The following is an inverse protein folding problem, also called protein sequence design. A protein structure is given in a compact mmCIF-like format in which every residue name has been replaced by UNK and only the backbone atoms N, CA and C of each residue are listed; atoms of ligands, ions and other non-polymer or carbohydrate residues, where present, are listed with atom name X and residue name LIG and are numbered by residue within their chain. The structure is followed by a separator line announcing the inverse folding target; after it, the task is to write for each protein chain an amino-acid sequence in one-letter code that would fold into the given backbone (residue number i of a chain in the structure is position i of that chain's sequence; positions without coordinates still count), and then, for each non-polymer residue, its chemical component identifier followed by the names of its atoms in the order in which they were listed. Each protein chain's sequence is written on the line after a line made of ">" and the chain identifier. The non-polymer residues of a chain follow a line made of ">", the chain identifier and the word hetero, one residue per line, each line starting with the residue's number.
data_IF_176024114312
#
_entry.id   IF_176024114312
#
_cell.length_a   1.000
_cell.length_b   1.000
_cell.length_c   1.000
_cell.angle_alpha   90.00
_cell.angle_beta   90.00
_cell.angle_gamma   90.00
#
_symmetry.space_group_name_H-M   'P 1'
#
loop_
_entity.id
_entity.type
_entity.pdbx_description
1 polymer ?
#
# COMPACT_ATOMS: atom_id res chain seq x y z
N UNK A 1 29.24 -5.61 18.09
CA UNK A 1 27.96 -5.95 16.53
C UNK A 1 27.85 -4.98 15.53
N UNK A 2 28.11 -5.07 14.73
CA UNK A 2 27.85 -4.17 13.79
C UNK A 2 26.03 -4.65 13.17
N UNK A 3 25.32 -3.23 13.11
CA UNK A 3 23.90 -3.64 12.76
C UNK A 3 24.16 -4.03 11.30
N UNK A 4 23.62 -5.68 11.19
CA UNK A 4 23.50 -6.06 9.65
C UNK A 4 22.29 -5.01 9.17
N UNK A 5 22.61 -4.67 8.29
CA UNK A 5 21.76 -3.85 7.36
C UNK A 5 20.16 -4.32 7.02
N UNK A 6 19.29 -4.00 7.36
CA UNK A 6 18.12 -4.42 6.92
C UNK A 6 17.63 -4.87 5.54
N UNK A 7 16.96 -6.31 5.41
CA UNK A 7 16.82 -6.15 4.13
C UNK A 7 15.70 -5.48 2.79
N UNK A 8 16.47 -5.65 2.21
CA UNK A 8 15.17 -4.77 1.17
C UNK A 8 15.17 -5.22 0.11
N UNK A 9 13.75 -5.58 -0.48
CA UNK A 9 13.33 -5.91 -1.42
C UNK A 9 14.18 -5.41 -2.92
N UNK A 10 13.98 -6.03 -4.23
CA UNK A 10 15.38 -5.56 -5.54
C UNK A 10 14.60 -4.64 -5.68
N UNK A 11 13.06 -4.56 -6.40
CA UNK A 11 12.32 -3.33 -6.35
C UNK A 11 12.36 -2.07 -6.16
N UNK A 12 12.18 -1.76 -4.92
CA UNK A 12 12.31 -1.12 -3.74
C UNK A 12 14.04 -0.61 -4.09
N UNK A 13 15.02 -1.35 -4.13
CA UNK A 13 16.05 -0.55 -4.00
C UNK A 13 16.34 -0.08 -5.31
N UNK A 14 15.49 -0.30 -6.50
CA UNK A 14 15.90 0.56 -7.73
C UNK A 14 14.90 1.60 -7.46
N UNK A 15 14.36 2.24 -6.91
CA UNK A 15 13.60 3.22 -6.54
C UNK A 15 13.98 4.79 -6.06
N UNK A 16 14.43 5.64 -6.68
CA UNK A 16 14.47 6.88 -6.53
C UNK A 16 14.20 7.19 -4.84
N UNK A 17 15.53 7.77 -4.28
CA UNK A 17 15.55 8.15 -2.81
C UNK A 17 15.40 9.72 -2.81
N UNK A 18 15.15 9.99 -1.58
CA UNK A 18 15.10 11.46 -0.99
C UNK A 18 16.64 11.67 -0.07
N UNK A 19 16.64 12.60 -0.06
CA UNK A 19 18.05 13.60 0.90
C UNK A 19 18.09 12.66 2.02
N UNK A 20 17.08 12.33 2.06
CA UNK A 20 17.55 11.06 3.44
C UNK A 20 17.53 9.79 3.46
N UNK A 21 17.31 8.95 2.19
CA UNK A 21 18.02 8.21 1.59
C UNK A 21 16.92 7.28 1.25
N UNK A 22 15.49 7.57 1.73
CA UNK A 22 14.33 6.97 2.35
C UNK A 22 13.96 6.28 0.32
N UNK A 23 13.85 5.27 0.29
CA UNK A 23 12.79 5.10 -0.85
C UNK A 23 11.44 5.80 -1.08
N UNK A 24 11.59 6.28 -2.52
CA UNK A 24 10.35 7.24 -2.52
C UNK A 24 9.33 6.21 -3.22
N UNK A 25 7.94 6.02 -2.59
CA UNK A 25 7.00 4.99 -3.49
C UNK A 25 6.10 5.28 -4.45
N UNK A 26 5.95 4.68 -5.44
CA UNK A 26 5.47 4.64 -6.62
C UNK A 26 4.35 6.24 -6.36
N UNK A 27 3.25 5.42 -5.25
CA UNK A 27 1.82 6.44 -4.96
C UNK A 27 2.37 7.69 -4.32
N UNK A 28 3.59 7.90 -4.16
CA UNK A 28 3.90 9.05 -3.22
C UNK A 28 4.07 10.35 -4.46
N UNK A 29 3.11 11.34 -4.20
CA UNK A 29 2.68 12.56 -5.03
C UNK A 29 4.38 13.63 -4.86
N UNK A 30 4.46 14.37 -6.13
CA UNK A 30 5.75 15.61 -6.34
C UNK A 30 4.36 17.04 -5.84
N UNK A 31 5.53 17.43 -5.05
CA UNK A 31 4.82 18.90 -4.70
C UNK A 31 5.32 19.98 -6.36
N UNK A 32 5.00 21.57 -6.29
CA UNK A 32 5.16 22.52 -7.34
C UNK A 32 7.10 22.07 -7.28
N UNK A 33 7.99 21.81 -6.73
CA UNK A 33 9.30 22.07 -6.87
C UNK A 33 9.54 20.74 -6.95
N UNK A 34 8.88 19.28 -7.58
CA UNK A 34 9.35 18.12 -8.03
C UNK A 34 10.01 17.49 -6.32
N UNK A 35 9.56 17.91 -4.99
CA UNK A 35 9.93 17.33 -3.95
C UNK A 35 8.62 16.09 -3.32
N UNK A 36 8.86 14.82 -2.84
CA UNK A 36 8.02 14.17 -2.52
C UNK A 36 7.34 14.85 -1.34
N UNK A 37 6.14 14.23 -1.15
CA UNK A 37 5.34 14.29 -0.45
C UNK A 37 4.49 13.53 0.63
N UNK A 38 5.47 12.78 1.74
CA UNK A 38 5.28 11.47 2.03
C UNK A 38 3.80 11.65 2.96
N UNK A 39 2.94 12.87 3.52
CA UNK A 39 2.48 12.51 4.12
C UNK A 39 0.89 12.50 3.68
N UNK A 40 1.04 12.36 2.09
CA UNK A 40 -0.33 12.32 1.84
C UNK A 40 0.04 11.15 0.19
N UNK A 41 -1.30 10.48 -0.03
CA UNK A 41 -0.91 9.73 -1.22
C UNK A 41 -1.74 10.14 -2.24
N UNK A 42 -1.04 10.01 -3.30
CA UNK A 42 -0.94 11.27 -5.11
C UNK A 42 -2.08 9.86 -5.99
N UNK A 43 -3.43 11.21 -5.74
CA UNK A 43 -4.75 10.25 -6.49
C UNK A 43 -4.73 10.04 -7.91
N UNK A 44 -4.03 10.66 -8.35
CA UNK A 44 -3.69 10.27 -9.84
C UNK A 44 -2.66 9.09 -9.61
N UNK A 45 -1.83 9.43 -9.21
CA UNK A 45 -0.70 7.91 -8.67
C UNK A 45 -1.19 6.47 -8.92
N UNK A 46 -2.53 7.08 -7.60
CA UNK A 46 -3.17 5.66 -6.71
C UNK A 46 -3.99 4.99 -8.03
N UNK A 47 -4.86 5.57 -8.30
CA UNK A 47 -5.64 5.20 -10.02
C UNK A 47 -4.57 4.45 -10.71
N UNK A 48 -3.60 4.64 -11.12
CA UNK A 48 -3.09 4.35 -12.35
C UNK A 48 -2.82 2.96 -11.45
N UNK A 49 -2.23 3.05 -10.50
CA UNK A 49 -1.95 1.63 -9.16
C UNK A 49 -2.69 0.75 -9.48
N UNK A 50 -3.97 1.03 -9.40
CA UNK A 50 -5.24 0.35 -9.22
C UNK A 50 -5.59 -0.19 -10.65
N UNK A 51 -5.83 0.79 -11.65
CA UNK A 51 -6.33 0.13 -12.68
C UNK A 51 -5.28 -0.66 -13.81
N UNK A 52 -4.19 -0.32 -13.38
CA UNK A 52 -2.94 -1.48 -14.18
C UNK A 52 -2.69 -2.28 -13.28
N UNK A 53 -3.34 -2.51 -11.93
CA UNK A 53 -2.62 -3.72 -11.10
C UNK A 53 -1.40 -3.39 -10.77
N UNK A 54 -0.60 -2.43 -10.57
CA UNK A 54 0.80 -2.42 -10.01
C UNK A 54 0.76 -2.02 -8.72
N UNK A 55 1.93 -2.64 -7.96
CA UNK A 55 2.50 -2.42 -6.64
C UNK A 55 2.56 -0.82 -5.84
N UNK A 56 1.47 -0.80 -5.55
CA UNK A 56 1.78 1.01 -4.83
C UNK A 56 3.20 1.02 -4.31
N UNK A 57 3.86 0.21 -4.05
CA UNK A 57 4.98 0.91 -3.33
C UNK A 57 6.62 0.85 -4.86
N UNK A 58 6.81 -0.07 -5.10
CA UNK A 58 7.60 -0.35 -6.26
C UNK A 58 7.23 0.40 -7.61
N UNK A 59 5.72 0.20 -7.83
CA UNK A 59 4.82 0.38 -9.33
C UNK A 59 5.18 -0.57 -10.40
N UNK A 60 6.09 -2.01 -9.94
CA UNK A 60 6.14 -2.94 -10.64
C UNK A 60 4.47 -3.28 -11.06
N UNK A 61 4.25 -4.57 -11.66
CA UNK A 61 2.95 -5.15 -11.99
C UNK A 61 3.02 -6.27 -10.88
N UNK A 62 2.02 -6.45 -10.54
CA UNK A 62 1.17 -7.43 -9.47
C UNK A 62 0.88 -8.20 -10.54
N UNK A 63 1.37 -9.91 -10.45
CA UNK A 63 0.97 -11.34 -11.27
C UNK A 63 -0.55 -11.30 -10.46
N UNK A 64 -1.65 -11.82 -11.35
CA UNK A 64 -2.73 -12.43 -10.65
C UNK A 64 -2.71 -13.29 -9.59
N UNK A 65 -3.60 -12.89 -8.75
CA UNK A 65 -3.18 -13.64 -7.36
C UNK A 65 -3.53 -12.60 -5.84
N UNK A 66 -2.69 -13.39 -4.87
CA UNK A 66 -2.87 -12.71 -3.52
C UNK A 66 -2.11 -11.12 -3.64
N UNK A 67 -2.88 -9.75 -3.18
CA UNK A 67 -2.60 -8.79 -2.92
C UNK A 67 -2.53 -8.51 -1.61
N UNK A 68 -1.75 -7.57 -1.64
CA UNK A 68 -1.02 -7.55 0.41
C UNK A 68 -1.16 -5.31 0.53
N UNK A 69 -1.41 -5.51 1.84
CA UNK A 69 -1.63 -4.21 2.67
C UNK A 69 -0.88 -4.22 4.26
N UNK A 70 -0.57 -3.15 4.40
CA UNK A 70 -0.28 -2.77 6.11
C UNK A 70 -1.63 -2.72 6.72
N UNK A 71 -1.59 -2.82 7.66
CA UNK A 71 -2.90 -2.63 8.31
C UNK A 71 -2.90 -2.15 9.54
N UNK A 72 -4.07 -1.04 10.55
CA UNK A 72 -3.91 -0.31 11.65
C UNK A 72 -4.42 -1.42 12.72
N UNK A 73 -4.19 -1.64 13.89
CA UNK A 73 -4.45 -1.88 14.88
C UNK A 73 -5.80 -2.67 14.79
N UNK A 74 -6.84 -1.57 14.89
CA UNK A 74 -8.27 -1.90 14.84
C UNK A 74 -8.90 -3.04 13.69
N UNK A 75 -8.60 -2.68 12.68
CA UNK A 75 -8.59 -3.82 11.46
C UNK A 75 -8.14 -4.61 11.43
N UNK A 76 -6.95 -5.28 12.60
CA UNK A 76 -6.10 -6.47 12.62
C UNK A 76 -7.43 -7.30 13.53
N UNK A 77 -7.43 -6.74 14.54
CA UNK A 77 -8.52 -7.50 15.49
C UNK A 77 -10.12 -7.90 14.39
N UNK A 78 -10.51 -6.47 13.75
CA UNK A 78 -11.74 -7.08 13.56
C UNK A 78 -11.58 -8.57 12.25
N UNK A 79 -9.96 -8.47 11.28
CA UNK A 79 -10.38 -9.18 10.35
C UNK A 79 -9.81 -10.91 11.19
N UNK A 80 -9.30 -10.43 12.17
CA UNK A 80 -8.44 -11.91 13.00
C UNK A 80 -10.20 -12.08 13.69
N UNK A 81 -11.05 -11.50 14.48
CA UNK A 81 -12.24 -12.22 14.88
C UNK A 81 -12.86 -12.31 13.75
N UNK A 82 -13.41 -11.91 12.49
CA UNK A 82 -14.01 -12.79 11.47
C UNK A 82 -13.27 -14.09 11.28
N UNK A 83 -11.52 -14.41 10.99
CA UNK A 83 -11.16 -15.17 10.58
C UNK A 83 -11.21 -16.29 11.48
N UNK A 84 -11.42 -16.20 13.05
CA UNK A 84 -11.94 -16.90 14.33
C UNK A 84 -13.37 -17.74 14.21
N UNK A 85 -14.53 -16.88 13.76
CA UNK A 85 -15.26 -17.45 13.79
C UNK A 85 -15.66 -17.79 12.21
N UNK A 86 -14.90 -18.24 11.43
CA UNK A 86 -14.86 -18.99 9.87
C UNK A 86 -15.95 -18.11 8.79
N UNK A 87 -15.97 -16.73 9.34
CA UNK A 87 -16.42 -15.85 8.37
C UNK A 87 -15.50 -15.20 7.00
N UNK A 88 -16.06 -15.10 5.56
CA UNK A 88 -15.15 -14.54 4.94
C UNK A 88 -14.90 -12.66 5.55
N UNK A 89 -13.49 -12.66 4.90
CA UNK A 89 -13.07 -11.43 5.84
C UNK A 89 -13.16 -10.48 4.56
N UNK A 90 -13.58 -8.87 4.40
CA UNK A 90 -13.46 -7.80 4.05
C UNK A 90 -13.29 -6.80 4.90
N UNK A 91 -12.47 -5.69 3.91
CA UNK A 91 -12.58 -4.57 4.71
C UNK A 91 -13.92 -4.15 4.98
N UNK A 92 -14.03 -3.81 6.29
CA UNK A 92 -15.91 -2.73 6.48
C UNK A 92 -15.90 -1.47 6.01
N UNK A 93 -14.72 -0.37 5.70
CA UNK A 93 -14.62 0.25 4.87
C UNK A 93 -14.07 0.49 3.88
N UNK A 94 -13.83 1.49 3.12
CA UNK A 94 -13.42 1.18 2.07
C UNK A 94 -11.93 1.96 2.27
N UNK A 95 -10.98 1.60 1.86
CA UNK A 95 -9.09 1.94 2.43
C UNK A 95 -8.90 2.85 1.21
N UNK A 96 -8.34 3.97 1.42
CA UNK A 96 -7.14 4.81 0.68
C UNK A 96 -5.87 4.50 -0.24
N UNK A 97 -5.62 3.21 0.72
CA UNK A 97 -4.49 2.37 0.72
C UNK A 97 -4.48 1.11 -0.21
N UNK A 98 -3.74 1.72 -1.45
CA UNK A 98 -3.44 0.63 -2.50
C UNK A 98 -2.84 -0.45 -2.37
N UNK A 99 -3.07 -1.75 -2.94
CA UNK A 99 -1.72 -2.82 -3.11
C UNK A 99 -0.94 -2.89 -3.12
N UNK A 100 -0.17 -4.37 -2.61
CA UNK A 100 1.18 -3.90 -3.39
C UNK A 100 1.45 -5.55 -2.84
N UNK A 101 2.80 -5.84 -3.60
CA UNK A 101 3.29 -7.00 -3.40
C UNK A 101 3.58 -7.49 -1.69
N UNK A 102 3.92 -8.96 -1.37
CA UNK A 102 4.08 -9.22 -0.28
C UNK A 102 5.43 -8.57 0.58
N UNK A 103 6.43 -8.82 -0.40
CA UNK A 103 7.62 -8.61 0.27
C UNK A 103 7.67 -6.67 0.42
N UNK A 104 6.94 -6.27 -0.99
CA UNK A 104 7.17 -4.46 -0.53
C UNK A 104 6.35 -3.90 0.95
N UNK A 105 5.21 -5.07 0.86
CA UNK A 105 4.20 -4.53 2.48
C UNK A 105 4.82 -4.85 3.42
N UNK A 106 5.80 -5.84 3.50
CA UNK A 106 6.49 -6.68 5.02
C UNK A 106 7.91 -5.27 4.78
N UNK A 107 8.19 -5.04 3.91
CA UNK A 107 9.42 -3.86 3.96
C UNK A 107 8.58 -2.55 4.48
N UNK A 108 7.79 -1.73 3.90
CA UNK A 108 6.60 -0.57 4.52
C UNK A 108 6.19 -1.15 5.86
N UNK A 109 5.72 -2.35 6.69
CA UNK A 109 5.30 -2.26 8.00
C UNK A 109 6.72 -1.45 8.91
N UNK A 110 7.58 -1.94 8.54
CA UNK A 110 9.10 -1.45 9.92
C UNK A 110 9.49 -0.41 8.88
N UNK A 111 9.36 -0.04 7.69
CA UNK A 111 10.48 1.35 7.13
C UNK A 111 9.45 2.77 7.44
N UNK A 112 8.31 2.28 7.22
CA UNK A 112 7.58 3.90 7.06
C UNK A 112 7.50 3.86 8.62
N UNK A 113 7.93 5.54 8.87
CA UNK A 113 8.36 5.84 10.20
C UNK A 113 6.44 6.15 11.18
N UNK A 114 5.50 6.11 10.30
CA UNK A 114 4.10 5.95 10.76
C UNK A 114 3.69 4.82 11.09
N UNK A 115 3.62 3.68 10.45
CA UNK A 115 3.65 2.51 9.95
C UNK A 115 4.39 1.29 10.75
N UNK A 116 6.10 1.57 11.52
CA UNK A 116 6.66 1.03 11.79
C UNK A 116 6.39 0.88 13.77
N UNK A 117 5.66 1.89 14.36
CA UNK A 117 5.13 2.14 15.34
C UNK A 117 3.70 2.19 15.97
N UNK A 118 3.01 1.77 16.74
CA UNK A 118 2.21 2.23 17.01
C UNK A 118 1.82 3.67 18.15
N UNK A 119 2.61 3.92 18.48
CA UNK A 119 2.74 5.83 19.37
C UNK A 119 3.21 7.09 17.94
N UNK A 120 3.47 6.23 17.14
CA UNK A 120 3.76 6.89 15.48
C UNK A 120 2.96 8.22 15.12
N UNK A 121 2.92 9.32 15.23
CA UNK A 121 2.04 10.38 15.36
C UNK A 121 2.18 10.91 13.55
N UNK A 122 1.02 11.64 13.40
CA UNK A 122 0.57 12.16 11.60
C UNK A 122 1.64 13.64 11.77
N UNK A 123 2.53 13.61 11.05
CA UNK A 123 3.09 14.93 10.41
C UNK A 123 2.56 15.96 10.25
N UNK A 124 1.30 16.12 9.31
CA UNK A 124 0.69 17.06 8.65
C UNK A 124 -0.91 16.39 9.08
N UNK A 125 -1.74 17.72 8.81
CA UNK A 125 -3.72 17.11 8.58
C UNK A 125 -3.91 16.30 7.72
N UNK A 126 -4.74 15.62 7.21
CA UNK A 126 -4.90 14.69 6.15
C UNK A 126 -6.53 14.85 5.93
N UNK A 127 -6.92 14.76 4.56
CA UNK A 127 -8.43 14.30 4.53
C UNK A 127 -8.62 13.19 4.00
N UNK A 128 -9.28 11.68 4.72
CA UNK A 128 -9.93 10.54 3.95
C UNK A 128 -10.79 10.68 3.96
N UNK A 129 -11.71 10.34 3.03
CA UNK A 129 -12.88 10.03 2.62
C UNK A 129 -13.65 10.92 3.59
N UNK A 130 -13.69 12.45 3.70
CA UNK A 130 -14.46 13.07 4.25
C UNK A 130 -14.37 13.16 5.95
N UNK A 131 -13.41 12.62 6.24
CA UNK A 131 -12.98 12.58 7.71
C UNK A 131 -11.62 13.51 7.58
N UNK A 132 -11.60 14.32 8.66
CA UNK A 132 -10.18 15.15 9.15
C UNK A 132 -9.39 14.18 10.03
N UNK A 133 -8.62 13.80 9.82
CA UNK A 133 -7.26 13.10 10.57
C UNK A 133 -6.28 14.38 10.97
N UNK A 134 -6.34 15.13 12.08
CA UNK A 134 -5.75 15.83 12.86
C UNK A 134 -4.09 15.52 12.77
N UNK A 135 -3.13 16.29 12.89
CA UNK A 135 -1.52 16.22 13.00
C UNK A 135 -1.25 16.20 14.31
N UNK A 136 -0.09 15.33 14.31
CA UNK A 136 0.00 14.58 16.29
C UNK A 136 -1.20 13.57 16.48
N UNK A 137 -2.52 12.96 16.09
CA UNK A 137 -2.71 11.86 15.84
C UNK A 137 -2.04 10.63 16.01
N UNK A 138 -2.36 9.83 17.31
CA UNK A 138 -1.41 8.44 17.53
C UNK A 138 -1.91 7.59 15.94
N UNK A 139 -1.25 6.78 15.62
CA UNK A 139 -1.44 5.11 14.88
C UNK A 139 -2.36 4.50 15.77
N UNK A 140 -2.08 4.31 16.55
CA UNK A 140 -2.86 3.54 18.34
C UNK A 140 -2.42 1.84 17.80
N UNK A 141 -2.87 1.58 18.88
CA UNK A 141 -2.41 0.06 19.49
C UNK A 141 -3.96 -0.15 19.84
N UNK A 142 -4.02 -1.69 19.70
CA UNK A 142 -5.07 -2.80 20.34
C UNK A 142 -4.49 -3.55 21.17
N UNK A 143 -5.30 -4.07 22.13
CA UNK A 143 -4.97 -5.32 22.89
C UNK A 143 -5.91 -6.72 22.94
N UNK A 144 -5.05 -7.46 22.50
CA UNK A 144 -6.07 -8.80 21.90
C UNK A 144 -6.55 -9.45 23.01
N UNK A 145 -8.06 -9.80 23.23
CA UNK A 145 -8.86 -9.60 24.55
C UNK A 145 -8.33 -11.34 24.70
N UNK A 146 -7.80 -12.28 23.99
CA UNK A 146 -6.84 -13.40 24.31
C UNK A 146 -5.72 -13.62 24.87
N UNK A 147 -5.16 -12.73 24.70
CA UNK A 147 -3.73 -13.47 25.12
C UNK A 147 -2.91 -12.00 25.28
N UNK A 148 -3.58 -10.86 25.50
CA UNK A 148 -2.95 -10.06 26.21
C UNK A 148 -2.11 -8.94 25.16
N UNK A 149 -1.53 -9.62 24.17
CA UNK A 149 -0.71 -9.12 23.70
C UNK A 149 -1.09 -7.74 22.73
N UNK A 150 0.16 -6.75 23.03
CA UNK A 150 -0.58 -5.49 22.24
C UNK A 150 -0.15 -5.62 20.40
N UNK A 151 -1.25 -5.13 19.73
CA UNK A 151 -1.32 -5.09 18.28
C UNK A 151 -1.32 -3.70 17.70
N UNK A 152 -0.07 -3.56 17.26
CA UNK A 152 0.54 -2.25 16.78
C UNK A 152 -0.32 -2.42 15.04
N UNK A 153 -0.83 -3.56 14.40
CA UNK A 153 -1.06 -3.42 13.15
C UNK A 153 -0.73 -4.91 12.87
N UNK A 154 -0.70 -4.76 11.27
CA UNK A 154 -0.62 -6.42 10.40
C UNK A 154 -0.34 -5.97 8.79
N UNK A 155 -0.04 -7.01 8.66
CA UNK A 155 0.41 -7.60 6.99
C UNK A 155 -0.05 -8.40 6.53
N UNK A 156 -1.49 -8.24 5.73
CA UNK A 156 -2.48 -8.34 5.24
C UNK A 156 -2.85 -8.97 4.28
N UNK A 157 -3.00 -10.10 3.50
CA UNK A 157 -2.84 -10.47 2.33
C UNK A 157 -4.27 -10.90 2.03
N UNK A 158 -4.84 -10.21 0.78
CA UNK A 158 -6.14 -10.74 0.43
C UNK A 158 -6.03 -11.49 -1.07
N UNK A 159 -7.19 -12.35 -1.73
CA UNK A 159 -7.29 -12.51 -2.92
C UNK A 159 -7.37 -11.94 -4.26
N UNK A 160 -8.35 -10.72 -3.70
CA UNK A 160 -8.51 -9.52 -4.49
C UNK A 160 -8.69 -8.56 -4.52
N UNK A 161 -8.96 -7.38 -4.86
CA UNK A 161 -9.29 -6.01 -4.90
C UNK A 161 -10.34 -5.65 -5.74
N UNK A 162 -11.56 -4.83 -5.14
CA UNK A 162 -11.84 -4.14 -6.24
C UNK A 162 -11.75 -2.18 -5.63
N UNK A 163 -11.86 -1.85 -6.63
CA UNK A 163 -11.45 -0.13 -6.24
C UNK A 163 -12.88 0.70 -7.12
N UNK A 164 -12.87 1.47 -6.09
CA UNK A 164 -13.88 3.07 -6.91
C UNK A 164 -12.73 4.12 -7.05
N UNK A 165 -13.49 5.23 -7.96
CA UNK A 165 -13.38 6.34 -8.07
C UNK A 165 -14.29 7.22 -8.27
N UNK A 166 -14.55 8.09 -7.79
CA UNK A 166 -15.13 9.37 -7.51
C UNK A 166 -14.13 10.48 -8.01
N UNK A 167 -14.55 11.54 -8.99
CA UNK A 167 -13.75 12.89 -9.28
C UNK A 167 -13.86 13.46 -8.28
N UNK A 168 -12.85 14.11 -7.96
CA UNK A 168 -12.39 15.11 -6.63
C UNK A 168 -12.14 14.09 -5.35
N UNK A 169 -11.97 12.73 -5.56
CA UNK A 169 -12.32 12.32 -4.14
C UNK A 169 -11.05 10.87 -4.45
N UNK A 170 -10.31 10.91 -3.41
CA UNK A 170 -9.92 9.34 -3.57
C UNK A 170 -10.03 8.37 -3.55
N UNK A 171 -9.21 7.48 -4.53
CA UNK A 171 -9.11 6.15 -5.25
C UNK A 171 -9.79 5.42 -3.56
N UNK A 172 -10.94 4.80 -3.58
CA UNK A 172 -11.21 3.66 -2.55
C UNK A 172 -11.17 2.56 -2.76
N UNK A 173 -10.60 1.67 -1.76
CA UNK A 173 -10.36 -0.03 -1.87
C UNK A 173 -10.75 -0.71 -1.22
N UNK A 174 -11.47 -1.88 -1.64
CA UNK A 174 -12.46 -2.96 -1.52
C UNK A 174 -11.72 -4.32 -1.24
N UNK A 175 -11.13 -4.58 -0.12
CA UNK A 175 -10.26 -5.88 -0.02
C UNK A 175 -10.95 -7.28 0.05
N UNK A 176 -10.75 -8.53 -0.52
CA UNK A 176 -11.25 -9.30 -0.46
C UNK A 176 -11.06 -10.72 -0.26
N UNK A 177 -11.79 -11.88 0.12
CA UNK A 177 -10.93 -13.16 0.38
C UNK A 177 -9.80 -13.15 1.55
N UNK A 178 -9.33 -12.56 2.64
CA UNK A 178 -8.33 -12.86 3.22
C UNK A 178 -7.67 -14.21 3.68
N UNK A 179 -6.21 -13.89 2.60
CA UNK A 179 -5.48 -15.11 2.46
C UNK A 179 -4.62 -15.52 3.57
N UNK A 180 -3.96 -14.33 4.02
CA UNK A 180 -2.76 -13.99 5.28
C UNK A 180 -3.32 -12.90 5.76
N UNK A 181 -3.13 -13.30 7.61
CA UNK A 181 -3.10 -12.50 8.64
C UNK A 181 -1.91 -12.15 9.47
N UNK A 182 -0.63 -11.46 9.41
CA UNK A 182 0.34 -11.27 10.38
C UNK A 182 0.49 -10.23 11.14
N UNK A 183 -0.07 -10.10 11.94
CA UNK A 183 -0.57 -9.60 13.12
C UNK A 183 1.21 -8.96 14.17
N UNK A 184 1.41 -8.06 14.27
CA UNK A 184 2.73 -7.22 14.88
C UNK A 184 2.45 -6.27 16.01
N UNK A 185 3.01 -6.03 16.84
CA UNK A 185 3.23 -5.04 17.94
C UNK A 185 4.43 -3.98 17.05
N UNK A 186 5.20 -4.21 16.73
CA UNK A 186 6.32 -2.96 16.04
C UNK A 186 6.43 -4.08 14.58
N UNK A 187 6.42 -2.91 13.78
CA UNK A 187 6.90 -3.25 12.26
C UNK A 187 7.99 -4.05 12.06
N UNK A 188 8.92 -3.53 12.60
CA UNK A 188 10.03 -4.57 13.01
C UNK A 188 9.93 -6.20 13.12
N UNK A 189 9.11 -6.70 13.38
CA UNK A 189 8.51 -8.11 14.04
C UNK A 189 8.50 -8.57 12.46
N UNK A 190 8.15 -8.05 11.51
CA UNK A 190 8.23 -8.26 10.64
C UNK A 190 9.44 -9.18 9.40
N UNK A 191 10.13 -8.44 9.77
CA UNK A 191 12.22 -8.68 9.18
C UNK A 191 12.33 -10.04 8.92
N UNK A 192 12.23 -10.70 10.04
CA UNK A 192 12.45 -12.02 9.78
C UNK A 192 11.63 -12.97 8.40
N UNK A 193 10.37 -12.72 8.60
CA UNK A 193 9.46 -12.99 7.41
C UNK A 193 9.92 -12.25 6.49
N UNK A 194 10.23 -11.11 6.21
CA UNK A 194 10.91 -10.45 4.78
C UNK A 194 12.39 -10.96 4.35
N UNK A 195 12.90 -11.42 5.20
CA UNK A 195 14.11 -11.87 5.24
C UNK A 195 14.02 -13.42 4.60
N UNK A 196 12.95 -14.38 5.26
CA UNK A 196 12.92 -15.90 4.37
C UNK A 196 12.25 -15.50 3.03
N UNK A 197 11.24 -14.50 2.93
CA UNK A 197 11.03 -14.40 1.72
C UNK A 197 11.73 -14.17 0.38
N UNK A 198 12.56 -12.94 1.04
CA UNK A 198 13.42 -12.52 -0.10
C UNK A 198 14.99 -13.85 -0.36
N UNK A 199 15.14 -14.29 0.48
CA UNK A 199 15.96 -15.90 0.29
C UNK A 199 15.21 -16.73 -0.40
N UNK A 200 14.00 -16.69 -0.25
CA UNK A 200 12.99 -17.51 -1.45
C UNK A 200 12.98 -17.01 -2.80
N UNK A 201 13.09 -16.17 -3.01
CA UNK A 201 13.21 -15.42 -4.43
C UNK A 201 14.21 -15.46 -4.94
N UNK A 202 15.57 -16.07 -4.12
CA UNK A 202 17.20 -16.29 -4.91
C UNK A 202 17.75 -14.94 -5.29
N UNK A 203 18.81 -15.19 -5.51
CA UNK A 203 19.96 -14.52 -6.19
C UNK A 203 20.67 -14.86 -7.14
N UNK A 204 20.27 -13.90 -8.16
CA UNK A 204 19.71 -13.12 -8.45
C UNK A 204 18.53 -13.42 -9.06
N UNK A 205 17.52 -12.58 -9.18
CA UNK A 205 15.97 -13.00 -10.10
C UNK A 205 16.21 -12.55 -11.21
N UNK A 206 16.29 -13.28 -12.31
CA UNK A 206 16.13 -12.56 -13.22
C UNK A 206 15.35 -11.43 -13.35
N UNK A 207 16.39 -10.43 -14.42
CA UNK A 207 15.80 -8.80 -14.43
C UNK A 207 14.22 -8.90 -14.35
N UNK A 208 13.90 -8.18 -13.13
CA UNK A 208 12.60 -8.25 -13.11
C UNK A 208 11.39 -8.37 -14.57
N UNK A 209 10.70 -9.83 -14.14
CA UNK A 209 10.31 -10.35 -15.03
C UNK A 209 8.79 -10.37 -16.10
N UNK A 210 8.61 -8.83 -15.05
CA UNK A 210 7.73 -7.75 -15.02
C UNK A 210 8.58 -6.35 -15.28
N UNK A 211 7.64 -5.69 -16.35
CA UNK A 211 7.79 -4.66 -16.54
C UNK A 211 8.39 -3.70 -15.37
N UNK A 212 9.42 -2.51 -15.60
CA UNK A 212 9.84 -1.98 -14.49
C UNK A 212 8.61 -1.15 -14.35
N UNK A 213 9.08 -0.36 -12.83
CA UNK A 213 8.52 0.94 -12.52
C UNK A 213 8.16 1.73 -13.70
N UNK A 214 7.44 2.59 -14.33
CA UNK A 214 6.98 3.07 -15.18
C UNK A 214 7.45 4.67 -15.31
N UNK A 215 8.51 5.49 -15.67
CA UNK A 215 8.88 6.78 -15.46
C UNK A 215 8.13 7.66 -15.39
N UNK A 216 6.85 7.70 -15.43
CA UNK A 216 5.82 8.94 -14.82
C UNK A 216 5.00 8.41 -13.58
N UNK A 217 5.80 7.02 -13.32
CA UNK A 217 5.34 6.93 -11.78
C UNK A 217 6.78 7.23 -10.68
N UNK A 218 8.00 7.89 -11.47
CA UNK A 218 8.87 7.85 -10.33
C UNK A 218 8.61 9.61 -9.95
N UNK A 219 9.02 10.28 -10.78
CA UNK A 219 9.57 11.69 -10.54
C UNK A 219 8.61 12.90 -11.28
N UNK A 220 7.88 12.28 -12.08
CA UNK A 220 6.58 13.25 -13.00
C UNK A 220 5.27 13.48 -12.71
N UNK A 221 5.40 13.89 -11.90
CA UNK A 221 3.59 14.08 -11.34
C UNK A 221 2.45 14.67 -12.50
N UNK A 222 3.10 15.49 -13.85
CA UNK A 222 2.29 15.59 -14.81
C UNK A 222 2.15 14.64 -15.63
N UNK A 223 2.96 13.77 -16.33
CA UNK A 223 2.55 12.66 -16.45
C UNK A 223 1.95 11.51 -15.68
N UNK A 224 1.98 11.48 -14.58
CA UNK A 224 1.15 10.60 -13.60
C UNK A 224 -0.10 11.05 -13.71
N UNK A 225 -0.53 12.72 -13.64
CA UNK A 225 -1.75 13.00 -13.78
C UNK A 225 -2.78 12.74 -15.20
N UNK A 226 -1.53 12.85 -16.30
CA UNK A 226 -1.94 13.05 -17.70
C UNK A 226 -1.98 11.47 -18.06
N UNK A 227 -1.33 10.41 -17.16
CA UNK A 227 -2.20 8.54 -17.71
C UNK A 227 -3.24 8.48 -16.89
N UNK A 228 -3.77 9.45 -16.03
CA UNK A 228 -4.83 8.93 -15.12
C UNK A 228 -5.86 9.40 -15.50
N UNK A 229 -5.80 10.88 -16.36
CA UNK A 229 -7.05 11.25 -17.26
C UNK A 229 -6.90 10.85 -18.40
N UNK A 230 -6.24 9.45 -19.58
CA UNK A 230 -6.39 8.86 -20.16
C UNK A 230 -6.94 7.38 -19.62
N UNK A 231 -6.60 7.14 -18.81
CA UNK A 231 -7.66 6.05 -18.33
C UNK A 231 -8.69 6.37 -18.01
N UNK A 232 -9.29 7.57 -17.58
CA UNK A 232 -10.65 7.78 -17.02
C UNK A 232 -11.66 8.32 -18.32
N UNK A 233 -10.66 8.71 -19.66
CA UNK A 233 -11.49 9.35 -20.92
C UNK A 233 -11.77 7.77 -21.46
N UNK A 234 -10.45 6.85 -21.28
CA UNK A 234 -11.12 5.58 -22.17
C UNK A 234 -12.04 4.42 -21.33
N UNK A 235 -12.19 4.91 -19.92
CA UNK A 235 -13.32 4.48 -19.18
C UNK A 235 -14.66 5.11 -19.95
N UNK A 236 -14.32 6.13 -19.55
CA UNK A 236 -15.86 7.00 -20.22
C UNK A 236 -16.26 6.89 -21.86
N UNK A 237 -15.25 6.47 -22.53
CA UNK A 237 -15.80 6.19 -23.93
C UNK A 237 -16.29 4.82 -24.00
N UNK A 238 -15.41 3.48 -22.98
CA UNK A 238 -16.37 2.28 -22.94
C UNK A 238 -17.89 2.35 -22.44
N UNK A 239 -17.90 2.95 -21.81
CA UNK A 239 -19.61 3.16 -20.93
C UNK A 239 -20.23 3.66 -22.08
N UNK A 240 -19.56 4.88 -23.02
CA UNK A 240 -21.08 5.51 -23.55
C UNK A 240 -21.14 4.43 -25.17
N UNK A 241 -19.85 4.06 -25.57
CA UNK A 241 -20.13 2.52 -26.29
C UNK A 241 -21.15 1.56 -26.22
N UNK A 242 -21.43 0.83 -25.13
CA UNK A 242 -21.78 -0.15 -24.36
C UNK A 242 -23.26 0.33 -24.51
N UNK A 243 -23.71 1.36 -24.42
CA UNK A 243 -24.90 1.88 -24.13
C UNK A 243 -25.68 1.75 -25.74
N UNK A 244 -25.52 1.57 -26.74
CA UNK A 244 -26.32 1.25 -27.75
C UNK A 244 -26.52 0.14 -28.57
N UNK A 245 -26.76 -1.15 -27.79
CA UNK A 245 -26.54 -2.07 -28.29
C UNK A 245 -27.69 -3.33 -26.95
N UNK A 246 -28.50 -2.14 -26.10
CA UNK A 246 -29.63 -2.98 -25.48
C UNK A 246 -31.19 -1.92 -25.73
#
# INVERSE_FOLDING_TARGET
>A
MTPRPSPIPPAIAALPRDPRGYPIPAITPRDAEGSPTFAITGTARTLVCAVERRCSICGTPMAPGPVYRVIAAAETEALAAAQAAGRTATNKAPSPEPPGHRECMLFAAFTCPFLARPNARRGQDAHVFGESLTRGTARGSATDDHSGTQIGGAVAGFADFEFRYTPGEQVAFLFTGLTELRPHHLGADQIPELTAVLAALGEPPPAPTGEPCPPYLLDDESAAEARAREILEAAMARQRGGGAGG
#
